data_IF_689144862826
#
_entry.id   IF_689144862826
#
_cell.length_a   1.000
_cell.length_b   1.000
_cell.length_c   1.000
_cell.angle_alpha   90.00
_cell.angle_beta   90.00
_cell.angle_gamma   90.00
#
_symmetry.space_group_name_H-M   'P 1'
#
loop_
_entity.id
_entity.type
_entity.pdbx_description
1 polymer ?
#
# COMPACT_ATOMS: atom_id res chain seq x y z
N UNK A 1 -61.53 2.94 26.41
CA UNK A 1 -60.02 3.03 26.21
C UNK A 1 -59.82 1.67 25.96
N UNK A 2 -58.63 1.67 25.32
CA UNK A 2 -57.36 0.31 25.10
C UNK A 2 -58.16 -0.76 23.59
N UNK A 3 -57.24 -0.44 22.70
CA UNK A 3 -57.48 -1.52 21.63
C UNK A 3 -57.50 -0.76 20.35
N UNK A 4 -55.78 -0.37 20.07
CA UNK A 4 -55.29 0.14 19.23
C UNK A 4 -53.70 0.23 19.41
N UNK A 5 -52.86 -0.82 20.22
CA UNK A 5 -51.51 -0.58 20.28
C UNK A 5 -51.12 -2.75 20.37
N UNK A 6 -50.93 -3.43 19.08
CA UNK A 6 -50.52 -4.40 19.59
C UNK A 6 -49.69 -4.76 17.40
N UNK A 7 -49.30 -3.58 16.69
CA UNK A 7 -49.28 -3.86 15.38
C UNK A 7 -48.08 -3.42 15.40
N UNK A 8 -47.55 -2.86 16.16
CA UNK A 8 -45.91 -1.59 15.78
C UNK A 8 -44.92 -2.35 16.17
N UNK A 9 -45.08 -3.42 17.27
CA UNK A 9 -43.49 -4.49 17.29
C UNK A 9 -42.99 -5.17 16.47
N UNK A 10 -43.63 -5.68 15.44
CA UNK A 10 -43.45 -6.87 14.29
C UNK A 10 -42.68 -6.16 13.37
N UNK A 11 -42.51 -4.65 13.14
CA UNK A 11 -42.19 -3.75 11.81
C UNK A 11 -40.48 -3.60 12.59
N UNK A 12 -40.37 -3.50 13.63
CA UNK A 12 -38.98 -2.80 14.03
C UNK A 12 -37.59 -3.95 13.89
N UNK A 13 -38.22 -5.12 13.64
CA UNK A 13 -37.38 -6.12 13.10
C UNK A 13 -36.69 -6.03 11.84
N UNK A 14 -37.72 -5.93 11.01
CA UNK A 14 -37.43 -5.94 9.57
C UNK A 14 -36.29 -4.16 9.35
N UNK A 15 -36.01 -3.69 10.00
CA UNK A 15 -35.01 -2.76 10.35
C UNK A 15 -33.58 -2.91 11.13
N UNK A 16 -33.50 -4.34 11.47
CA UNK A 16 -32.44 -4.89 11.73
C UNK A 16 -31.54 -4.55 10.15
N UNK A 17 -31.30 -2.97 10.10
CA UNK A 17 -30.23 -2.43 9.00
C UNK A 17 -28.90 -3.86 9.29
N UNK A 18 -28.58 -3.92 8.11
CA UNK A 18 -27.88 -4.85 7.63
C UNK A 18 -26.26 -3.67 7.76
N UNK A 19 -25.92 -3.72 9.71
CA UNK A 19 -24.97 -3.23 9.44
C UNK A 19 -23.66 -4.19 8.59
N UNK A 20 -23.67 -3.83 7.63
CA UNK A 20 -22.09 -4.54 6.98
C UNK A 20 -20.98 -3.88 7.77
N UNK A 21 -20.80 -4.79 8.71
CA UNK A 21 -19.56 -4.63 9.73
C UNK A 21 -18.35 -4.13 8.40
N UNK A 22 -17.92 -3.36 8.24
CA UNK A 22 -16.60 -3.27 7.30
C UNK A 22 -15.43 -3.36 8.42
N UNK A 23 -14.95 -4.81 8.24
CA UNK A 23 -13.80 -4.22 9.31
C UNK A 23 -12.66 -3.66 8.36
N UNK A 24 -12.29 -2.48 9.32
CA UNK A 24 -10.90 -1.65 8.70
C UNK A 24 -9.93 -2.97 8.92
N UNK A 25 -9.32 -2.78 7.64
CA UNK A 25 -7.99 -3.28 7.21
C UNK A 25 -6.71 -2.18 6.62
N UNK A 26 -5.77 -2.77 7.13
CA UNK A 26 -4.96 -1.94 7.11
C UNK A 26 -3.47 -2.69 6.45
N UNK A 27 -2.90 -1.84 5.54
CA UNK A 27 -1.51 -2.69 4.82
C UNK A 27 -0.84 -1.14 5.34
N UNK A 28 0.56 -1.62 4.65
CA UNK A 28 1.74 -0.92 4.96
C UNK A 28 3.46 -1.47 4.83
N UNK A 29 4.37 -1.25 4.64
CA UNK A 29 5.27 -1.37 4.28
C UNK A 29 6.50 -0.51 4.58
N UNK A 30 7.85 -0.85 4.23
CA UNK A 30 8.90 -0.56 3.89
C UNK A 30 9.46 -0.72 2.37
N UNK A 31 10.02 0.44 1.75
CA UNK A 31 10.89 0.10 0.35
C UNK A 31 12.38 1.58 0.94
N UNK A 32 13.50 0.50 1.05
CA UNK A 32 14.26 1.18 1.02
C UNK A 32 15.84 0.27 0.44
N UNK A 33 16.64 1.08 0.14
CA UNK A 33 18.07 0.83 -0.59
C UNK A 33 19.09 1.26 0.58
N UNK A 34 19.79 0.30 0.58
CA UNK A 34 21.33 0.61 1.95
C UNK A 34 22.54 1.00 0.93
N UNK A 35 22.44 0.95 -0.01
CA UNK A 35 23.67 0.97 -1.16
C UNK A 35 24.54 0.09 -1.15
N UNK A 36 24.23 -1.14 -0.61
CA UNK A 36 25.15 -2.37 -0.06
C UNK A 36 24.92 -3.49 -1.23
N UNK A 37 23.78 -3.42 -1.46
CA UNK A 37 23.59 -4.72 -2.43
C UNK A 37 22.97 -4.65 -3.87
N UNK A 38 24.62 -3.71 -4.68
CA UNK A 38 24.45 -3.82 -6.05
C UNK A 38 23.01 -2.79 -6.59
N UNK A 39 22.37 -1.82 -5.71
CA UNK A 39 21.45 -1.39 -6.26
C UNK A 39 20.07 -2.15 -5.85
N UNK A 40 19.91 -3.09 -5.51
CA UNK A 40 18.63 -3.60 -4.90
C UNK A 40 17.91 -2.57 -4.01
N UNK A 41 16.58 -2.69 -4.13
CA UNK A 41 15.84 -2.77 -3.06
C UNK A 41 15.12 -3.38 -2.10
N UNK A 42 14.99 -3.63 -1.05
CA UNK A 42 14.65 -4.54 0.19
C UNK A 42 13.23 -3.61 0.13
N UNK A 43 11.97 -4.53 -0.35
CA UNK A 43 10.39 -4.53 -0.15
C UNK A 43 10.09 -5.15 0.76
N UNK A 44 9.31 -4.81 2.17
CA UNK A 44 8.40 -5.65 2.80
C UNK A 44 7.23 -4.82 3.26
N UNK A 45 6.47 -5.45 3.20
CA UNK A 45 5.05 -5.49 3.02
C UNK A 45 3.98 -5.69 3.79
N UNK A 46 3.03 -5.54 4.79
CA UNK A 46 2.01 -6.54 5.61
C UNK A 46 0.80 -5.71 5.66
N UNK A 47 -0.05 -6.58 6.10
CA UNK A 47 -1.51 -6.62 5.58
C UNK A 47 -1.99 -6.99 6.84
N UNK A 48 -2.52 -6.23 7.99
CA UNK A 48 -3.34 -6.42 9.35
C UNK A 48 -1.55 -7.23 10.37
N UNK A 49 -0.60 -6.38 10.16
CA UNK A 49 0.34 -6.67 10.92
C UNK A 49 1.51 -7.92 10.54
N UNK A 50 0.34 -8.19 9.48
CA UNK A 50 1.26 -9.68 8.96
C UNK A 50 2.44 -9.79 7.74
N UNK A 51 3.52 -10.01 7.86
CA UNK A 51 4.31 -10.08 6.72
C UNK A 51 3.70 -10.34 5.34
N UNK A 52 3.60 -9.89 4.48
CA UNK A 52 2.89 -10.53 2.73
C UNK A 52 4.13 -10.70 2.28
N UNK A 53 4.91 -9.95 1.65
CA UNK A 53 5.86 -9.71 1.20
C UNK A 53 7.57 -9.33 1.87
N UNK A 54 8.36 -10.00 1.46
CA UNK A 54 10.15 -9.94 1.72
C UNK A 54 10.99 -10.16 0.69
N UNK A 55 11.35 -8.65 0.02
CA UNK A 55 11.88 -8.94 -0.89
C UNK A 55 12.84 -8.77 -1.44
N UNK A 56 14.05 -8.63 -1.38
CA UNK A 56 15.03 -7.59 -2.13
C UNK A 56 15.67 -7.94 -3.70
N UNK A 57 15.50 -7.30 -4.05
CA UNK A 57 15.11 -7.06 -5.72
C UNK A 57 15.67 -5.86 -6.85
N UNK A 58 15.90 -6.11 -7.68
CA UNK A 58 16.83 -4.36 -8.67
C UNK A 58 15.43 -4.17 -9.41
N UNK A 59 15.13 -2.77 -8.66
CA UNK A 59 13.96 -1.78 -9.19
C UNK A 59 14.32 -2.07 -11.03
N UNK A 60 13.23 -1.61 -11.82
CA UNK A 60 13.49 -1.17 -13.29
C UNK A 60 12.96 0.16 -13.79
N UNK A 61 13.09 0.82 -14.58
CA UNK A 61 12.66 2.10 -15.17
C UNK A 61 11.25 1.16 -15.45
N UNK A 62 10.02 2.12 -15.32
CA UNK A 62 9.05 1.30 -16.37
C UNK A 62 8.81 2.14 -17.46
N UNK A 63 8.97 3.10 -17.62
CA UNK A 63 9.61 4.02 -18.93
C UNK A 63 10.95 4.10 -19.43
N UNK A 64 11.70 3.72 -20.05
CA UNK A 64 13.63 3.74 -20.28
C UNK A 64 13.37 5.64 -20.27
N UNK A 65 12.93 5.82 -21.24
CA UNK A 65 13.42 7.63 -21.63
C UNK A 65 12.84 8.44 -20.71
N UNK A 66 12.15 8.47 -19.17
CA UNK A 66 11.78 8.80 -18.30
C UNK A 66 13.22 9.59 -17.66
N UNK A 67 13.18 11.11 -17.53
CA UNK A 67 14.27 11.16 -16.34
C UNK A 67 14.14 12.31 -15.51
N UNK A 68 13.39 12.20 -14.79
CA UNK A 68 12.77 13.06 -13.34
C UNK A 68 11.62 11.93 -12.91
N UNK A 69 11.47 12.10 -11.68
CA UNK A 69 10.89 11.37 -10.85
C UNK A 69 10.14 10.02 -11.57
N UNK A 70 10.76 9.43 -12.00
CA UNK A 70 10.42 7.87 -12.42
C UNK A 70 9.74 6.89 -11.84
N UNK A 71 8.33 6.25 -12.42
CA UNK A 71 8.05 4.98 -12.10
C UNK A 71 8.94 4.21 -12.31
N UNK A 72 9.13 3.64 -11.22
CA UNK A 72 10.27 2.21 -10.60
C UNK A 72 9.15 0.91 -10.18
N UNK A 73 9.67 -0.12 -11.07
CA UNK A 73 9.06 -1.36 -10.85
C UNK A 73 9.88 -2.40 -10.15
N UNK A 74 9.26 -2.86 -9.12
CA UNK A 74 10.07 -4.73 -8.63
C UNK A 74 8.80 -5.67 -9.18
N UNK A 75 10.22 -6.44 -10.13
CA UNK A 75 9.18 -7.75 -10.05
C UNK A 75 9.70 -8.77 -9.48
N UNK A 76 8.38 -9.50 -8.69
CA UNK A 76 9.05 -10.97 -7.84
C UNK A 76 8.04 -11.92 -7.89
N UNK A 77 8.58 -13.33 -7.34
CA UNK A 77 7.46 -14.25 -7.61
C UNK A 77 7.36 -14.28 -9.31
N UNK A 78 6.12 -14.74 -10.07
CA UNK A 78 6.15 -15.27 -10.89
C UNK A 78 5.09 -14.13 -11.40
N UNK A 79 3.92 -13.27 -10.75
CA UNK A 79 3.54 -12.57 -11.11
C UNK A 79 3.17 -11.18 -10.08
N UNK A 80 4.13 -10.91 -9.46
CA UNK A 80 4.13 -9.63 -8.08
C UNK A 80 4.89 -8.65 -8.96
N UNK A 81 3.90 -7.83 -9.15
CA UNK A 81 5.20 -6.11 -9.53
C UNK A 81 4.46 -5.62 -8.20
N UNK A 82 5.58 -4.51 -7.84
CA UNK A 82 5.44 -3.38 -6.77
C UNK A 82 6.35 -1.83 -7.17
N UNK A 83 5.04 -1.02 -7.45
CA UNK A 83 5.62 0.08 -7.88
C UNK A 83 5.56 1.46 -7.34
N UNK A 84 6.99 2.11 -7.66
CA UNK A 84 7.09 3.70 -6.76
C UNK A 84 7.63 4.41 -7.58
N UNK A 85 7.63 5.56 -7.05
CA UNK A 85 8.06 6.89 -7.51
C UNK A 85 8.13 7.55 -6.41
N UNK A 86 8.58 9.09 -6.34
CA UNK A 86 9.00 9.81 -5.24
C UNK A 86 7.90 10.47 -4.23
N UNK A 87 6.82 10.14 -5.04
CA UNK A 87 5.45 10.54 -4.62
C UNK A 87 4.42 9.26 -3.83
N UNK A 88 5.03 8.19 -4.16
CA UNK A 88 4.25 7.40 -3.60
C UNK A 88 4.40 5.91 -3.93
N UNK A 89 3.82 4.87 -3.85
CA UNK A 89 3.68 3.40 -4.26
C UNK A 89 2.28 3.38 -5.03
N UNK A 90 2.72 2.21 -6.11
CA UNK A 90 1.14 1.87 -6.60
C UNK A 90 1.62 0.21 -6.68
N UNK A 91 0.94 -0.77 -6.17
CA UNK A 91 0.85 -1.99 -6.14
C UNK A 91 -0.88 -2.76 -6.35
N UNK A 92 -0.80 -4.04 -6.84
CA UNK A 92 -2.11 -4.69 -6.61
C UNK A 92 -1.95 -6.18 -5.44
N UNK A 93 -2.80 -6.27 -4.53
CA UNK A 93 -2.59 -7.10 -3.59
C UNK A 93 -4.28 -7.84 -3.34
N UNK A 94 -4.52 -8.77 -3.42
CA UNK A 94 -5.74 -9.81 -3.75
C UNK A 94 -6.42 -9.14 -4.36
N UNK A 95 -6.40 -8.61 -5.25
CA UNK A 95 -7.65 -7.99 -6.29
C UNK A 95 -7.75 -6.53 -6.16
N UNK A 96 -6.88 -5.99 -5.20
CA UNK A 96 -7.44 -4.51 -5.11
C UNK A 96 -6.25 -3.74 -5.13
N UNK A 97 -6.36 -2.47 -6.08
CA UNK A 97 -5.45 -1.31 -6.40
C UNK A 97 -4.97 -0.47 -5.52
N UNK A 98 -4.20 -0.50 -4.76
CA UNK A 98 -3.37 0.39 -3.84
C UNK A 98 -2.55 1.87 -4.47
N UNK A 99 -3.12 2.86 -4.39
CA UNK A 99 -1.86 4.10 -4.40
C UNK A 99 -2.15 4.84 -2.65
N UNK A 100 -1.04 4.85 -2.79
CA UNK A 100 -0.48 5.20 -1.11
C UNK A 100 0.71 6.31 -1.09
N UNK A 101 0.70 7.52 -0.50
CA UNK A 101 1.69 8.08 -0.27
C UNK A 101 2.62 8.12 0.42
N UNK A 102 3.74 7.92 0.39
CA UNK A 102 4.64 8.02 2.08
C UNK A 102 4.06 9.03 3.29
N UNK A 103 4.22 8.67 4.15
CA UNK A 103 4.43 8.74 5.80
C UNK A 103 5.41 9.22 6.25
N UNK A 104 6.74 8.95 5.26
CA UNK A 104 8.09 9.04 5.65
C UNK A 104 8.88 8.93 4.26
N UNK A 105 9.33 10.05 3.55
CA UNK A 105 10.43 10.00 2.62
C UNK A 105 11.97 10.18 2.51
N UNK A 106 12.26 9.74 3.72
CA UNK A 106 13.96 9.73 3.90
C UNK A 106 15.14 9.49 2.81
N UNK A 107 15.05 10.60 1.70
CA UNK A 107 15.98 11.17 0.92
C UNK A 107 17.37 11.04 1.51
N UNK A 108 18.96 10.45 1.62
CA UNK A 108 19.67 11.64 2.08
C UNK A 108 19.89 12.51 1.27
N UNK A 109 20.25 13.27 1.77
CA UNK A 109 20.30 15.12 1.47
C UNK A 109 20.88 15.61 0.47
N UNK A 110 21.66 14.45 -0.13
CA UNK A 110 22.04 15.19 -1.67
C UNK A 110 21.59 14.42 -2.98
N UNK A 111 20.82 13.71 -2.50
CA UNK A 111 19.33 13.16 -3.45
C UNK A 111 18.43 13.87 -4.45
N UNK A 112 18.60 13.92 -5.37
CA UNK A 112 17.21 14.98 -6.40
C UNK A 112 16.18 13.93 -6.75
N UNK A 113 16.79 12.60 -7.06
CA UNK A 113 16.09 11.97 -7.53
C UNK A 113 16.81 10.21 -7.20
N UNK A 114 15.76 8.88 -7.10
CA UNK A 114 15.75 7.76 -6.53
C UNK A 114 17.09 7.15 -7.13
N UNK A 115 17.10 7.63 -8.68
CA UNK A 115 18.39 6.64 -9.47
C UNK A 115 19.66 6.99 -8.86
N UNK A 116 19.50 8.18 -8.46
CA UNK A 116 20.82 8.86 -8.13
C UNK A 116 21.27 8.63 -6.65
N UNK A 117 20.06 8.13 -5.81
CA UNK A 117 19.87 7.85 -4.75
C UNK A 117 20.77 6.70 -4.09
N UNK A 118 21.94 6.60 -2.99
CA UNK A 118 22.52 4.94 -2.94
C UNK A 118 22.06 4.70 -1.29
N UNK A 119 20.84 5.92 -0.86
CA UNK A 119 20.49 5.32 0.50
C UNK A 119 19.03 6.22 0.53
N UNK A 120 18.08 5.44 0.58
CA UNK A 120 16.70 5.62 1.13
C UNK A 120 16.00 4.87 1.60
N UNK A 121 14.40 5.17 2.39
CA UNK A 121 13.74 4.43 3.49
C UNK A 121 12.85 5.47 3.49
N UNK A 122 11.56 4.28 2.63
CA UNK A 122 10.22 4.88 2.19
C UNK A 122 9.34 4.24 3.09
N UNK A 123 8.24 4.94 4.30
CA UNK A 123 7.57 4.30 4.85
C UNK A 123 5.94 4.84 4.08
N UNK A 124 5.13 3.66 3.57
CA UNK A 124 3.92 4.17 3.79
C UNK A 124 3.00 3.27 4.25
N UNK A 125 1.45 4.05 4.56
CA UNK A 125 0.35 2.89 5.11
C UNK A 125 -0.59 3.59 4.23
N UNK A 126 -2.10 2.71 4.64
CA UNK A 126 -3.58 3.27 4.12
C UNK A 126 -4.30 2.48 4.78
N UNK A 127 -5.74 2.99 4.98
CA UNK A 127 -6.37 1.59 5.97
C UNK A 127 -7.64 1.52 4.80
N UNK A 128 -8.46 0.81 5.01
CA UNK A 128 -9.80 0.56 3.42
C UNK A 128 -10.51 -0.60 4.17
#
# INVERSE_FOLDING_TARGET
>A
MLGKIKTVLGLIFMTAVSLVYSDEHYIGGILSNTGLNNGKVHLVLKYDGKIVFDVLEKPQKVFDDCRKDCVYEITFGEHNSFRFNSEGVYFTYNGHLFNLNYINNRLSQRCTDIEVCKHYRFTFSGKF
#
